data_IF_139994314252
#
_entry.id   IF_139994314252
#
_cell.length_a   1.000
_cell.length_b   1.000
_cell.length_c   1.000
_cell.angle_alpha   90.00
_cell.angle_beta   90.00
_cell.angle_gamma   90.00
#
_symmetry.space_group_name_H-M   'P 1'
#
loop_
_entity.id
_entity.type
_entity.pdbx_description
1 polymer ?
#
# COMPACT_ATOMS: atom_id res chain seq x y z
N UNK A 1 43.78 21.75 -31.57
CA UNK A 1 44.01 20.73 -30.67
C UNK A 1 42.27 20.13 -29.49
N UNK A 2 41.18 19.99 -29.55
CA UNK A 2 40.16 19.72 -28.75
C UNK A 2 40.45 18.08 -28.23
N UNK A 3 40.55 18.51 -26.70
CA UNK A 3 40.55 18.00 -25.58
C UNK A 3 39.75 17.27 -25.65
N UNK A 4 39.78 16.01 -25.79
CA UNK A 4 38.47 15.00 -26.09
C UNK A 4 37.57 14.59 -24.61
N UNK A 5 38.38 15.21 -23.67
CA UNK A 5 37.50 14.68 -22.45
C UNK A 5 37.15 16.34 -21.26
N UNK A 6 36.49 16.76 -22.27
CA UNK A 6 36.22 17.96 -21.51
C UNK A 6 34.73 17.64 -20.80
N UNK A 7 34.55 17.89 -19.46
CA UNK A 7 33.19 17.26 -18.53
C UNK A 7 32.67 18.45 -17.97
N UNK A 8 31.59 18.51 -18.18
CA UNK A 8 30.31 19.60 -17.30
C UNK A 8 29.15 19.01 -16.52
N UNK A 9 28.91 19.87 -15.35
CA UNK A 9 27.57 19.64 -14.74
C UNK A 9 26.40 19.61 -15.69
N UNK A 10 25.75 18.10 -15.34
CA UNK A 10 24.15 18.05 -15.58
C UNK A 10 23.35 18.93 -15.12
N UNK A 11 22.98 20.09 -15.89
CA UNK A 11 21.96 21.00 -15.49
C UNK A 11 20.62 20.77 -14.71
N UNK A 12 20.36 19.62 -14.86
CA UNK A 12 19.29 18.90 -14.27
C UNK A 12 19.32 17.84 -12.82
N UNK A 13 20.66 17.40 -13.46
CA UNK A 13 21.09 16.24 -11.75
C UNK A 13 22.25 16.43 -11.12
N UNK A 14 23.18 17.47 -11.84
CA UNK A 14 24.57 18.07 -11.09
C UNK A 14 25.58 17.04 -11.57
N UNK A 15 25.56 15.71 -12.20
CA UNK A 15 26.41 15.09 -12.41
C UNK A 15 27.34 15.15 -13.73
N UNK A 16 28.72 14.96 -13.49
CA UNK A 16 29.27 14.85 -14.67
C UNK A 16 28.99 14.57 -15.85
N UNK A 17 29.21 15.05 -16.85
CA UNK A 17 28.67 14.56 -19.04
C UNK A 17 29.79 15.23 -19.41
N UNK A 18 29.77 14.38 -20.00
CA UNK A 18 30.47 14.72 -21.63
C UNK A 18 29.90 16.22 -21.65
N UNK A 19 30.94 16.89 -22.72
CA UNK A 19 30.38 18.20 -22.93
C UNK A 19 29.75 18.00 -24.31
N UNK A 20 30.18 16.85 -24.95
CA UNK A 20 29.65 16.44 -25.91
C UNK A 20 28.19 15.48 -26.25
N UNK A 21 28.14 15.31 -24.62
CA UNK A 21 26.38 14.37 -24.61
C UNK A 21 25.02 14.65 -24.84
N UNK A 22 24.47 14.24 -26.03
CA UNK A 22 23.05 14.38 -26.35
C UNK A 22 22.21 13.92 -25.50
N UNK A 23 22.58 13.25 -24.68
CA UNK A 23 21.78 13.21 -22.98
C UNK A 23 22.44 12.53 -21.87
N UNK A 24 21.73 12.77 -20.50
CA UNK A 24 22.75 12.76 -19.55
C UNK A 24 22.32 11.04 -18.99
N UNK A 25 23.47 10.53 -19.16
CA UNK A 25 23.68 9.03 -19.04
C UNK A 25 22.94 8.52 -17.47
N UNK A 26 23.17 9.54 -16.36
CA UNK A 26 22.60 9.29 -15.37
C UNK A 26 20.83 9.42 -14.77
N UNK A 27 20.60 10.34 -15.35
CA UNK A 27 19.45 10.87 -15.28
C UNK A 27 18.62 10.99 -16.56
N UNK A 28 19.23 10.62 -17.67
CA UNK A 28 18.39 10.31 -18.58
C UNK A 28 17.68 12.17 -19.58
N UNK A 29 18.31 13.50 -18.96
CA UNK A 29 17.71 14.25 -19.50
C UNK A 29 18.55 14.58 -20.28
N UNK A 30 17.98 15.63 -21.35
CA UNK A 30 18.59 16.27 -22.81
C UNK A 30 18.04 17.66 -22.93
N UNK A 31 18.39 18.04 -24.24
CA UNK A 31 17.95 19.66 -24.57
C UNK A 31 16.75 19.93 -24.24
N UNK A 32 15.66 18.55 -24.55
CA UNK A 32 14.39 18.64 -24.72
C UNK A 32 13.46 18.73 -23.49
N UNK A 33 13.79 18.10 -22.65
CA UNK A 33 13.85 17.50 -21.28
C UNK A 33 14.29 18.52 -19.98
N UNK A 34 15.67 18.71 -20.01
CA UNK A 34 15.97 19.30 -19.17
C UNK A 34 17.05 20.08 -19.14
N UNK A 35 17.76 20.26 -20.20
CA UNK A 35 18.95 21.21 -20.80
C UNK A 35 18.61 22.22 -21.20
N UNK A 36 17.35 22.36 -21.56
CA UNK A 36 16.81 23.87 -22.51
C UNK A 36 16.87 24.82 -21.18
N UNK A 37 17.10 26.03 -21.32
CA UNK A 37 17.50 27.39 -20.71
C UNK A 37 15.71 27.48 -20.92
N UNK A 38 14.78 26.97 -21.08
CA UNK A 38 13.42 27.00 -20.81
C UNK A 38 12.68 26.70 -19.50
N UNK A 39 13.15 27.11 -18.38
CA UNK A 39 13.00 26.30 -17.37
C UNK A 39 11.03 26.45 -17.01
N UNK A 40 10.68 24.99 -17.69
CA UNK A 40 9.12 24.87 -17.29
C UNK A 40 9.08 24.84 -15.95
N UNK A 41 9.23 25.92 -15.04
CA UNK A 41 8.67 25.65 -13.85
C UNK A 41 8.30 26.73 -13.77
N UNK A 42 7.92 27.89 -14.31
CA UNK A 42 7.35 29.18 -14.56
C UNK A 42 5.68 28.55 -14.20
N UNK A 43 5.06 28.41 -13.15
CA UNK A 43 3.74 28.82 -12.49
C UNK A 43 2.94 27.24 -12.73
N UNK A 44 3.64 26.42 -11.62
CA UNK A 44 2.14 25.52 -11.48
C UNK A 44 1.16 26.39 -10.73
N UNK A 45 0.10 26.92 -11.37
CA UNK A 45 -1.16 27.87 -10.52
C UNK A 45 -1.62 26.59 -9.99
N UNK A 46 -1.48 26.51 -8.61
CA UNK A 46 -2.14 25.98 -8.02
C UNK A 46 -3.65 26.11 -7.45
N UNK A 47 -4.40 25.57 -7.55
CA UNK A 47 -5.82 26.05 -7.63
C UNK A 47 -6.04 25.89 -5.59
N UNK A 48 -6.22 27.00 -5.43
CA UNK A 48 -6.37 27.49 -3.94
C UNK A 48 -7.90 26.76 -3.23
N UNK A 49 -8.42 26.02 -4.01
CA UNK A 49 -9.83 25.11 -3.46
C UNK A 49 -8.70 23.86 -3.56
N UNK A 50 -7.76 22.91 -3.88
CA UNK A 50 -7.43 21.98 -3.93
C UNK A 50 -7.22 21.16 -2.56
N UNK A 51 -7.98 20.27 -2.20
CA UNK A 51 -8.07 19.47 -1.23
C UNK A 51 -7.20 18.48 -1.65
N UNK A 52 -5.64 18.56 -1.06
CA UNK A 52 -4.92 17.19 -0.86
C UNK A 52 -5.67 16.32 -0.05
N UNK A 53 -6.29 16.20 1.14
CA UNK A 53 -6.53 15.18 1.85
C UNK A 53 -7.58 14.32 1.06
N UNK A 54 -8.62 15.00 0.98
CA UNK A 54 -9.62 14.45 -0.03
C UNK A 54 -9.45 13.73 -1.49
N UNK A 55 -8.89 14.23 -2.15
CA UNK A 55 -7.92 13.60 -3.37
C UNK A 55 -6.84 12.50 -2.79
N UNK A 56 -6.56 12.36 -2.08
CA UNK A 56 -5.15 11.47 -1.38
C UNK A 56 -5.97 9.96 -1.09
N UNK A 57 -7.08 10.61 -0.48
CA UNK A 57 -8.16 9.40 0.48
C UNK A 57 -9.01 9.07 -0.76
N UNK A 58 -9.24 9.84 -2.11
CA UNK A 58 -10.03 8.84 -2.95
C UNK A 58 -9.21 8.04 -3.61
N UNK A 59 -8.31 8.39 -3.95
CA UNK A 59 -7.07 7.85 -5.25
C UNK A 59 -6.37 6.53 -4.22
N UNK A 60 -6.09 7.03 -3.48
CA UNK A 60 -5.13 6.11 -2.14
C UNK A 60 -6.00 5.77 -0.71
N UNK A 61 -7.09 4.87 -1.09
CA UNK A 61 -7.84 4.47 0.42
C UNK A 61 -6.83 3.73 0.62
N UNK A 62 -6.69 4.32 2.27
CA UNK A 62 -6.20 3.29 3.02
C UNK A 62 -6.79 2.12 3.36
N UNK A 63 -6.74 0.63 2.71
CA UNK A 63 -7.37 -0.47 3.12
C UNK A 63 -7.35 -0.90 4.62
N UNK A 64 -7.58 -0.51 5.96
CA UNK A 64 -7.72 -0.87 6.76
C UNK A 64 -8.43 -2.05 6.19
N UNK A 65 -7.20 -3.19 6.20
CA UNK A 65 -7.84 -4.93 6.16
C UNK A 65 -7.87 -5.09 7.29
N UNK A 66 -9.28 -4.59 8.24
CA UNK A 66 -9.81 -5.76 8.81
C UNK A 66 -10.07 -6.36 9.59
N UNK A 67 -8.80 -7.60 10.50
CA UNK A 67 -8.97 -9.10 10.42
C UNK A 67 -9.47 -9.73 10.75
N UNK A 68 -10.16 -10.89 9.52
CA UNK A 68 -11.26 -11.59 9.30
C UNK A 68 -11.94 -11.86 10.88
N UNK A 69 -13.27 -11.26 11.22
CA UNK A 69 -13.64 -11.82 12.76
C UNK A 69 -13.73 -13.20 12.99
N UNK A 70 -12.43 -13.82 13.84
CA UNK A 70 -12.62 -15.53 13.67
C UNK A 70 -13.50 -15.57 14.84
N UNK A 71 -14.85 -15.03 15.51
CA UNK A 71 -15.40 -14.96 16.58
C UNK A 71 -16.30 -15.87 16.29
N UNK A 72 -16.97 -15.99 15.29
CA UNK A 72 -18.65 -16.41 14.84
C UNK A 72 -18.20 -18.14 15.31
N UNK A 73 -16.95 -18.81 15.06
CA UNK A 73 -17.22 -20.04 15.06
C UNK A 73 -17.38 -20.70 16.00
N UNK A 74 -16.34 -19.78 17.10
CA UNK A 74 -15.90 -20.13 18.43
C UNK A 74 -16.64 -20.02 19.14
N UNK A 75 -18.06 -19.42 19.40
CA UNK A 75 -18.92 -19.53 20.00
C UNK A 75 -20.10 -20.46 19.20
N UNK A 76 -20.40 -21.35 17.78
CA UNK A 76 -20.97 -22.09 17.69
C UNK A 76 -20.15 -23.76 17.93
N UNK A 77 -19.09 -23.97 18.09
CA UNK A 77 -18.03 -24.62 18.86
C UNK A 77 -18.17 -24.85 20.62
N UNK A 78 -18.60 -23.82 21.18
CA UNK A 78 -18.53 -23.88 22.18
C UNK A 78 -20.28 -24.23 23.10
N UNK A 79 -21.33 -23.76 22.09
CA UNK A 79 -22.48 -23.99 22.15
C UNK A 79 -22.96 -25.95 21.93
N UNK A 80 -22.21 -26.23 20.85
CA UNK A 80 -22.05 -27.56 21.22
C UNK A 80 -21.48 -28.39 21.73
N UNK A 81 -20.11 -28.05 22.04
CA UNK A 81 -19.51 -28.64 23.48
C UNK A 81 -20.60 -28.71 24.60
N UNK A 82 -21.46 -27.52 24.83
CA UNK A 82 -21.93 -27.33 26.36
C UNK A 82 -23.47 -28.29 25.95
N UNK A 83 -23.88 -28.21 24.52
CA UNK A 83 -24.74 -29.08 24.68
C UNK A 83 -24.84 -30.60 24.80
N UNK A 84 -23.69 -30.91 24.60
CA UNK A 84 -23.26 -32.05 24.56
C UNK A 84 -22.60 -32.98 25.96
N UNK A 85 -22.16 -31.62 26.88
CA UNK A 85 -21.94 -31.74 27.82
C UNK A 85 -22.96 -31.89 28.95
N UNK A 86 -24.32 -31.17 28.95
CA UNK A 86 -25.65 -31.19 29.43
C UNK A 86 -26.16 -32.26 28.93
N UNK A 87 -26.32 -32.43 27.89
CA UNK A 87 -26.90 -34.18 27.83
C UNK A 87 -26.09 -35.20 28.48
N UNK A 88 -25.33 -34.99 28.15
CA UNK A 88 -24.29 -36.21 29.09
C UNK A 88 -23.93 -36.51 30.39
N UNK A 89 -24.67 -35.36 31.26
CA UNK A 89 -24.80 -34.97 32.36
C UNK A 89 -25.80 -35.21 32.87
N UNK A 90 -27.10 -35.04 31.79
CA UNK A 90 -28.83 -35.39 32.04
C UNK A 90 -29.24 -36.76 31.90
N UNK A 91 -27.95 -37.54 30.68
CA UNK A 91 -27.75 -38.85 30.75
C UNK A 91 -27.28 -39.68 32.19
N UNK A 92 -26.24 -38.95 32.61
CA UNK A 92 -25.92 -39.89 33.84
C UNK A 92 -26.56 -39.85 35.15
N UNK A 93 -27.34 -38.29 35.31
CA UNK A 93 -28.08 -38.00 36.13
C UNK A 93 -29.76 -39.04 36.07
N UNK A 94 -30.17 -39.45 34.74
CA UNK A 94 -31.21 -40.25 34.25
C UNK A 94 -31.25 -41.18 33.97
N UNK A 95 -30.50 -42.22 34.23
CA UNK A 95 -30.72 -44.00 34.83
C UNK A 95 -31.44 -44.36 36.17
N UNK A 96 -33.04 -43.61 36.20
CA UNK A 96 -33.31 -44.87 36.73
C UNK A 96 -34.73 -44.41 35.66
N UNK A 97 -35.94 -45.59 35.20
CA UNK A 97 -36.52 -45.42 34.38
C UNK A 97 -36.67 -45.44 32.67
N UNK A 98 -36.10 -46.56 32.11
CA UNK A 98 -37.20 -47.57 31.83
C UNK A 98 -36.92 -49.00 31.96
N UNK A 99 -38.17 -49.72 33.23
CA UNK A 99 -37.64 -50.91 33.52
C UNK A 99 -38.74 -50.98 32.42
N UNK A 100 -38.45 -51.87 30.99
CA UNK A 100 -39.24 -52.69 30.43
C UNK A 100 -38.90 -54.15 30.51
N UNK A 101 -40.05 -54.54 31.22
CA UNK A 101 -40.54 -56.09 31.15
C UNK A 101 -39.95 -56.82 32.71
#
# INVERSE_FOLDING_TARGET
>A
MTDKNEYVSCPHCGEPIKKNAMACPHCGSDEKTGWSGEKYLDNIDLDDDFDYEETLSNEFPRHSSKPPKKISWIAIAGAIVLFFFIAAMLMKLGTPYLGEN
#
